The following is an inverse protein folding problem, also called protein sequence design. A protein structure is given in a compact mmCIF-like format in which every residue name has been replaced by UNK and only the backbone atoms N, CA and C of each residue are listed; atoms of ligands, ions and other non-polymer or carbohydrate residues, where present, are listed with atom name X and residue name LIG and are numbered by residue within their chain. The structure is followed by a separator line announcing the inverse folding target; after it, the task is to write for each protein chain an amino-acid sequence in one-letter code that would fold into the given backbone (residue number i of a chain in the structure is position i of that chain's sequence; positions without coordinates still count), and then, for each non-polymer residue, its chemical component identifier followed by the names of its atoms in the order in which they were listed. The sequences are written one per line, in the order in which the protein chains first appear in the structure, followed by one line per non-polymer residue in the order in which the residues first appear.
data_IF_746225284956
#
_entry.id   IF_746225284956
#
_cell.length_a   1.000
_cell.length_b   1.000
_cell.length_c   1.000
_cell.angle_alpha   90.00
_cell.angle_beta   90.00
_cell.angle_gamma   90.00
#
_symmetry.space_group_name_H-M   'P 1'
#
loop_
_entity.id
_entity.type
_entity.pdbx_description
1 polymer ?
#
# COMPACT_ATOMS: atom_id res chain seq x y z
N UNK A 1 25.67 -3.77 9.82
CA UNK A 1 24.00 -4.81 9.86
C UNK A 1 23.01 -3.84 9.95
N UNK A 2 23.10 -2.95 10.97
CA UNK A 2 21.48 -1.69 10.83
C UNK A 2 22.02 -0.96 10.31
N UNK A 3 23.32 -0.72 9.54
CA UNK A 3 22.75 0.58 8.37
C UNK A 3 22.51 -0.23 7.20
N UNK A 4 22.13 -1.47 6.74
CA UNK A 4 21.24 -2.37 5.82
C UNK A 4 20.44 -2.77 6.08
N UNK A 5 19.78 -2.91 7.13
CA UNK A 5 18.22 -3.65 7.26
C UNK A 5 17.20 -2.10 7.31
N UNK A 6 17.63 -1.38 8.38
CA UNK A 6 16.54 -0.21 8.62
C UNK A 6 16.11 0.57 7.91
N UNK A 7 17.14 0.65 6.08
CA UNK A 7 16.44 1.33 4.97
C UNK A 7 15.56 0.59 4.36
N UNK A 8 16.13 -1.12 4.57
CA UNK A 8 14.88 -2.05 3.95
C UNK A 8 13.61 -2.15 4.20
N UNK A 9 13.30 -1.96 5.71
CA UNK A 9 12.36 -2.54 6.79
C UNK A 9 11.64 -0.72 6.53
N UNK A 10 12.07 0.62 6.09
CA UNK A 10 11.28 1.60 6.22
C UNK A 10 10.85 1.50 4.55
N UNK A 11 11.70 1.35 3.67
CA UNK A 11 11.05 0.92 1.87
C UNK A 11 9.94 0.17 2.09
N UNK A 12 10.07 -1.26 2.65
CA UNK A 12 8.94 -2.09 2.77
C UNK A 12 7.76 -1.53 3.62
N UNK A 13 7.70 -0.63 4.88
CA UNK A 13 6.52 0.20 4.90
C UNK A 13 5.96 1.25 4.34
N UNK A 14 6.98 1.69 3.24
CA UNK A 14 6.60 3.11 2.77
C UNK A 14 5.87 1.80 1.18
N UNK A 15 6.40 0.87 0.74
CA UNK A 15 5.99 -0.02 -0.56
C UNK A 15 4.11 -0.64 0.10
N UNK A 16 3.78 -1.09 1.60
CA UNK A 16 2.93 -1.79 2.09
C UNK A 16 1.60 -0.73 2.26
N UNK A 17 2.35 0.87 2.79
CA UNK A 17 1.23 1.87 2.88
C UNK A 17 1.01 2.16 1.49
N UNK A 18 1.51 2.17 0.31
CA UNK A 18 1.34 2.37 -1.02
C UNK A 18 -0.06 1.54 -2.10
N UNK A 19 0.51 -0.08 -1.32
CA UNK A 19 -0.57 -1.10 -1.60
C UNK A 19 -1.70 -0.60 -0.68
N UNK A 20 -1.54 -0.79 0.54
CA UNK A 20 -2.85 -0.19 0.97
C UNK A 20 -3.62 1.21 0.80
N UNK A 21 -3.31 2.40 0.30
CA UNK A 21 -3.92 3.38 -0.29
C UNK A 21 -4.61 3.03 -1.94
N UNK A 22 -4.07 2.37 -2.79
CA UNK A 22 -4.53 1.55 -3.73
C UNK A 22 -5.60 0.87 -3.44
N UNK A 23 -5.91 -0.07 -2.07
CA UNK A 23 -6.94 -0.62 -2.09
C UNK A 23 -8.27 -0.06 -1.50
N UNK A 24 -7.82 0.96 -0.47
CA UNK A 24 -8.90 2.10 -0.07
C UNK A 24 -9.06 2.48 -1.67
N UNK A 25 -8.40 3.21 -2.66
CA UNK A 25 -9.09 3.55 -3.57
C UNK A 25 -9.78 3.10 -4.41
N UNK A 26 -9.65 1.20 -4.73
CA UNK A 26 -10.56 0.55 -5.12
C UNK A 26 -11.96 0.19 -4.25
N UNK A 27 -11.52 -0.28 -2.79
CA UNK A 27 -12.72 -0.18 -2.28
C UNK A 27 -13.58 1.29 -2.58
N UNK A 28 -13.40 2.63 -2.62
CA UNK A 28 -14.25 3.39 -2.44
C UNK A 28 -14.67 3.86 -4.23
N UNK A 29 -14.14 3.10 -5.20
CA UNK A 29 -15.28 3.40 -6.58
C UNK A 29 -15.79 2.16 -6.14
N UNK A 30 -15.64 0.91 -5.58
CA UNK A 30 -16.53 -0.27 -5.41
C UNK A 30 -18.39 0.70 -4.82
N UNK A 31 -18.10 1.17 -3.71
CA UNK A 31 -18.94 1.82 -2.94
C UNK A 31 -19.68 2.72 -3.94
N UNK A 32 -18.67 3.72 -4.90
CA UNK A 32 -19.41 4.23 -5.55
C UNK A 32 -20.34 3.62 -6.99
N UNK A 33 -19.93 2.56 -7.71
CA UNK A 33 -20.81 2.35 -8.40
C UNK A 33 -21.70 1.36 -7.53
N UNK A 34 -21.74 0.65 -6.48
CA UNK A 34 -22.92 0.13 -6.27
C UNK A 34 -24.04 1.25 -5.81
N UNK A 35 -23.56 2.56 -5.23
CA UNK A 35 -24.46 3.74 -5.23
C UNK A 35 -25.00 4.62 -6.46
N UNK A 36 -24.34 4.26 -7.26
CA UNK A 36 -24.99 4.20 -8.92
C UNK A 36 -25.97 3.27 -9.04
N UNK A 37 -25.26 2.14 -8.97
CA UNK A 37 -27.05 1.13 -9.30
C UNK A 37 -27.51 1.54 -8.48
N UNK A 38 -27.81 1.47 -6.89
CA UNK A 38 -28.99 1.74 -6.14
C UNK A 38 -29.80 3.06 -6.94
N UNK A 39 -29.07 4.05 -7.10
CA UNK A 39 -29.73 4.90 -7.76
C UNK A 39 -30.67 4.48 -8.88
N UNK A 40 -29.51 4.25 -9.75
CA UNK A 40 -30.51 3.58 -10.95
C UNK A 40 -31.88 2.56 -11.09
N UNK A 41 -31.67 1.54 -9.62
CA UNK A 41 -32.80 0.84 -9.96
C UNK A 41 -33.63 1.62 -8.97
N UNK A 42 -33.51 2.59 -7.97
CA UNK A 42 -35.04 3.87 -8.00
C UNK A 42 -35.50 4.22 -8.72
N UNK A 43 -34.64 5.19 -9.82
CA UNK A 43 -34.88 5.63 -10.88
C UNK A 43 -36.23 4.85 -11.78
N UNK A 44 -36.15 3.63 -11.47
CA UNK A 44 -36.13 2.05 -12.75
C UNK A 44 -37.96 1.70 -11.78
N UNK A 45 -37.38 1.98 -10.51
CA UNK A 45 -38.89 1.69 -9.67
C UNK A 45 -39.96 2.90 -9.71
N UNK A 46 -39.20 4.33 -9.76
CA UNK A 46 -40.25 5.18 -9.92
C UNK A 46 -40.79 4.84 -11.50
N UNK A 47 -40.16 4.84 -12.07
CA UNK A 47 -41.18 4.29 -13.52
C UNK A 47 -42.35 3.52 -13.95
N UNK A 48 -41.46 2.27 -13.40
CA UNK A 48 -42.49 1.47 -12.99
C UNK A 48 -43.83 1.62 -12.06
N UNK A 49 -43.33 2.59 -11.15
CA UNK A 49 -45.16 2.86 -10.02
C UNK A 49 -45.96 3.86 -10.89
N UNK A 50 -44.84 4.59 -12.10
CA UNK A 50 -46.21 5.62 -12.78
C UNK A 50 -46.48 5.12 -13.90
N UNK A 51 -46.16 3.67 -14.30
CA UNK A 51 -46.91 2.74 -15.47
C UNK A 51 -47.82 1.60 -14.63
N UNK A 52 -48.16 2.02 -13.32
CA UNK A 52 -48.14 0.71 -12.90
C UNK A 52 -49.86 1.87 -12.58
N UNK A 53 -49.95 2.76 -12.18
CA UNK A 53 -50.65 4.27 -11.81
C UNK A 53 -51.47 4.34 -13.15
N UNK A 54 -50.82 4.23 -14.07
CA UNK A 54 -51.27 4.83 -15.99
C UNK A 54 -52.43 3.36 -15.91
N UNK A 55 -51.87 2.14 -16.14
CA UNK A 55 -52.44 1.08 -15.92
C UNK A 55 -53.84 1.07 -14.91
N UNK A 56 -53.73 1.04 -14.00
CA UNK A 56 -54.60 0.93 -12.93
C UNK A 56 -55.97 2.05 -13.70
N UNK A 57 -55.66 3.72 -13.72
CA UNK A 57 -56.29 4.12 -14.37
C UNK A 57 -57.43 3.76 -16.05
N UNK A 58 -56.51 3.00 -16.71
CA UNK A 58 -56.83 2.65 -17.89
C UNK A 58 -57.71 1.42 -17.71
N UNK A 59 -57.74 0.80 -16.61
CA UNK A 59 -58.40 -0.84 -16.01
C UNK A 59 -59.68 -0.47 -15.73
N UNK A 60 -60.00 0.56 -15.41
CA UNK A 60 -60.91 1.07 -14.82
C UNK A 60 -61.65 1.68 -16.05
N UNK A 61 -61.36 2.03 -16.67
CA UNK A 61 -62.22 2.66 -18.00
C UNK A 61 -62.50 1.60 -19.11
N UNK A 62 -61.49 0.40 -19.06
CA UNK A 62 -61.92 -0.55 -19.80
C UNK A 62 -63.34 -1.24 -19.67
N UNK A 63 -63.96 -1.66 -21.10
CA UNK A 63 -65.37 -2.33 -21.49
C UNK A 63 -65.03 -3.88 -21.84
N UNK A 64 -63.67 -4.77 -22.31
CA UNK A 64 -63.28 -5.39 -22.89
C UNK A 64 -62.55 -6.22 -22.16
N UNK A 65 -63.10 -7.66 -21.85
CA UNK A 65 -62.04 -8.29 -21.22
C UNK A 65 -61.01 -9.13 -21.29
N UNK A 66 -60.59 -8.96 -22.65
CA UNK A 66 -59.39 -9.26 -23.30
C UNK A 66 -58.43 -8.10 -23.24
N UNK A 67 -58.88 -6.70 -23.29
CA UNK A 67 -58.19 -5.43 -22.42
C UNK A 67 -57.78 -5.54 -21.17
N UNK A 68 -58.48 -6.09 -20.29
CA UNK A 68 -58.75 -6.20 -18.93
C UNK A 68 -57.56 -7.21 -18.35
N UNK A 69 -57.81 -8.10 -19.17
CA UNK A 69 -56.77 -9.49 -18.77
C UNK A 69 -55.30 -8.54 -19.04
N UNK A 70 -54.99 -8.42 -20.36
CA UNK A 70 -53.97 -7.69 -20.97
C UNK A 70 -52.92 -6.52 -19.86
N UNK A 71 -54.34 -5.50 -19.46
CA UNK A 71 -53.78 -4.72 -18.54
C UNK A 71 -53.20 -4.66 -17.12
N UNK A 72 -53.99 -6.30 -16.93
CA UNK A 72 -53.83 -6.57 -15.30
C UNK A 72 -52.51 -7.90 -15.37
N UNK A 73 -51.95 -7.99 -16.42
CA UNK A 73 -51.04 -8.67 -16.71
C UNK A 73 -49.68 -8.21 -16.54
N UNK A 74 -49.94 -6.82 -17.70
CA UNK A 74 -49.05 -5.72 -17.39
C UNK A 74 -48.33 -5.14 -16.03
N UNK A 75 -49.23 -4.90 -15.33
CA UNK A 75 -49.86 -4.44 -14.11
C UNK A 75 -48.86 -5.47 -12.99
N UNK A 76 -49.15 -6.48 -12.87
CA UNK A 76 -48.51 -7.62 -12.66
C UNK A 76 -46.93 -7.83 -13.13
N UNK A 77 -46.64 -7.53 -14.20
CA UNK A 77 -45.34 -7.36 -14.63
C UNK A 77 -44.46 -7.01 -13.93
N UNK A 78 -44.99 -5.12 -14.08
CA UNK A 78 -44.78 -3.91 -13.20
C UNK A 78 -44.32 -4.03 -11.63
N UNK A 79 -44.94 -4.83 -11.42
CA UNK A 79 -45.71 -4.77 -9.91
C UNK A 79 -43.69 -5.99 -8.99
N UNK A 80 -43.93 -7.11 -10.40
CA UNK A 80 -42.54 -7.84 -9.84
C UNK A 80 -41.33 -7.31 -10.24
N UNK A 81 -41.30 -6.75 -11.44
CA UNK A 81 -39.72 -5.53 -11.70
C UNK A 81 -39.66 -4.89 -10.64
N UNK A 82 -40.31 -4.01 -10.12
CA UNK A 82 -40.37 -3.19 -8.15
C UNK A 82 -39.59 -3.97 -7.44
N UNK A 83 -40.25 -5.36 -7.41
CA UNK A 83 -39.86 -6.26 -6.52
C UNK A 83 -38.39 -6.43 -6.67
N UNK A 84 -37.83 -7.24 -7.87
CA UNK A 84 -36.78 -7.11 -7.81
C UNK A 84 -36.23 -6.31 -7.73
N UNK A 85 -36.10 -5.20 -8.23
CA UNK A 85 -35.54 -4.13 -8.14
C UNK A 85 -35.27 -3.27 -7.11
N UNK A 86 -36.39 -3.72 -5.62
CA UNK A 86 -36.15 -3.88 -4.62
C UNK A 86 -35.27 -4.81 -3.57
N UNK A 87 -34.87 -5.94 -4.41
CA UNK A 87 -34.18 -7.13 -3.71
C UNK A 87 -33.01 -6.59 -4.10
N UNK A 88 -32.76 -6.14 -5.26
CA UNK A 88 -31.30 -5.95 -6.10
C UNK A 88 -31.22 -4.57 -4.81
N UNK A 89 -31.63 -3.52 -4.92
CA UNK A 89 -31.20 -2.46 -4.16
C UNK A 89 -30.69 -2.99 -2.60
N UNK A 90 -31.34 -3.81 -1.91
CA UNK A 90 -31.00 -4.40 -0.51
C UNK A 90 -29.80 -5.20 -0.69
N UNK A 91 -29.58 -5.99 -1.85
CA UNK A 91 -28.48 -6.40 -2.24
C UNK A 91 -26.79 -5.67 -2.00
N UNK A 92 -27.28 -4.67 -2.93
CA UNK A 92 -26.37 -3.52 -3.00
C UNK A 92 -25.78 -2.81 -2.10
N UNK A 93 -26.95 -2.35 -1.19
CA UNK A 93 -26.84 -1.91 0.00
C UNK A 93 -25.68 -2.51 1.13
N UNK A 94 -26.39 -4.03 1.30
CA UNK A 94 -25.29 -4.99 1.77
C UNK A 94 -23.83 -5.17 1.48
N UNK A 95 -23.90 -4.72 0.12
CA UNK A 95 -22.26 -4.55 0.12
C UNK A 95 -21.74 -3.16 0.06
N UNK A 96 -22.57 -2.19 0.19
CA UNK A 96 -22.12 -0.68 0.65
C UNK A 96 -21.65 -1.13 1.94
N UNK A 97 -22.45 -1.61 2.95
CA UNK A 97 -22.25 -1.75 4.37
C UNK A 97 -20.77 -2.66 4.49
N UNK A 98 -20.42 -3.73 3.39
CA UNK A 98 -19.15 -4.42 3.80
C UNK A 98 -18.14 -3.50 3.38
N UNK A 99 -18.21 -3.21 2.32
CA UNK A 99 -17.13 -2.24 1.66
C UNK A 99 -17.09 -1.10 2.63
N UNK A 100 -17.86 -0.34 3.25
CA UNK A 100 -17.52 1.08 4.20
C UNK A 100 -17.17 0.16 5.67
N UNK A 101 -17.11 -1.16 5.93
CA UNK A 101 -16.30 -1.40 6.95
C UNK A 101 -14.83 -2.17 6.14
N UNK A 102 -14.97 -2.65 5.61
CA UNK A 102 -13.63 -2.88 4.68
C UNK A 102 -12.41 -1.64 4.47
N UNK A 103 -13.52 -0.71 4.44
CA UNK A 103 -12.65 0.80 4.15
C UNK A 103 -12.11 1.36 5.71
N UNK A 104 -13.02 1.05 6.68
CA UNK A 104 -12.25 1.90 7.83
C UNK A 104 -11.74 0.88 8.61
N UNK A 105 -11.39 -0.63 8.53
CA UNK A 105 -10.24 -1.30 8.69
C UNK A 105 -9.01 -1.33 7.96
N UNK A 106 -9.31 -0.92 6.81
CA UNK A 106 -7.71 -0.78 5.83
C UNK A 106 -7.46 0.40 6.46
N UNK A 107 -8.04 1.84 6.41
CA UNK A 107 -7.55 3.34 6.91
C UNK A 107 -6.70 2.95 7.74
N UNK A 108 -7.53 2.07 9.18
CA UNK A 108 -6.71 2.33 10.77
C UNK A 108 -5.34 1.79 10.21
N UNK A 109 -5.55 0.22 9.41
CA UNK A 109 -3.83 -0.45 9.24
C UNK A 109 -2.80 0.77 8.96
N UNK A 110 -3.71 1.86 8.08
CA UNK A 110 -2.53 2.68 6.82
C UNK A 110 -2.18 3.72 8.15
N UNK A 111 -2.64 4.07 9.51
CA UNK A 111 -2.65 5.08 10.76
C UNK A 111 -1.49 4.53 11.46
N UNK A 112 -1.71 2.87 11.52
CA UNK A 112 -0.69 2.37 11.74
C UNK A 112 0.61 2.03 11.30
N UNK A 113 0.44 1.59 10.15
CA UNK A 113 1.78 1.43 9.40
C UNK A 113 2.33 2.62 9.00
N UNK A 114 1.88 4.25 9.09
CA UNK A 114 2.53 5.22 9.09
C UNK A 114 3.61 5.97 10.55
N UNK A 115 2.50 5.48 11.45
CA UNK A 115 3.12 5.67 12.92
C UNK A 115 4.56 4.71 12.83
N UNK A 116 4.53 3.34 12.25
CA UNK A 116 5.66 2.56 12.31
C UNK A 116 6.85 3.03 11.30
N UNK A 117 6.40 3.72 10.31
CA UNK A 117 7.24 4.57 9.37
C UNK A 117 8.03 5.44 10.11
N UNK A 118 7.46 5.80 10.64
CA UNK A 118 8.01 7.71 11.59
C UNK A 118 8.51 7.37 12.56
N UNK A 119 8.35 6.16 12.80
CA UNK A 119 9.53 5.55 14.05
C UNK A 119 10.57 5.52 13.34
N UNK A 120 10.78 4.27 12.64
CA UNK A 120 11.98 3.87 11.85
C UNK A 120 12.34 5.07 11.07
N UNK A 121 12.22 5.97 10.44
CA UNK A 121 12.19 6.82 10.07
C UNK A 121 13.71 8.06 11.07
N UNK A 122 12.64 7.83 12.52
CA UNK A 122 13.69 8.51 13.07
C UNK A 122 15.00 7.67 13.88
N UNK A 123 14.52 6.27 14.23
CA UNK A 123 15.70 5.32 14.53
C UNK A 123 17.06 5.24 13.04
N UNK A 124 16.31 5.31 12.34
CA UNK A 124 17.71 5.66 10.85
C UNK A 124 18.11 7.00 11.19
N UNK A 125 17.73 7.72 11.11
CA UNK A 125 18.30 9.24 11.26
C UNK A 125 19.41 9.71 12.42
N UNK A 126 18.83 9.22 13.47
CA UNK A 126 19.81 8.97 15.02
C UNK A 126 20.77 8.33 14.65
N UNK A 127 20.78 6.66 13.88
CA UNK A 127 21.93 6.18 13.94
C UNK A 127 22.90 7.02 12.63
N UNK A 128 22.49 7.57 11.96
CA UNK A 128 22.94 7.95 10.50
C UNK A 128 23.77 9.08 11.03
N UNK A 129 23.05 10.08 12.15
CA UNK A 129 23.85 10.98 13.15
C UNK A 129 25.30 10.61 13.54
N UNK A 130 24.93 9.70 14.72
CA UNK A 130 26.15 9.17 15.42
C UNK A 130 27.11 8.33 14.68
N UNK A 131 26.80 7.82 13.58
CA UNK A 131 27.87 7.54 12.72
C UNK A 131 28.75 8.48 11.73
N UNK A 132 28.13 9.21 11.51
CA UNK A 132 28.65 10.52 11.12
C UNK A 132 29.81 11.27 12.03
N UNK A 133 29.37 11.46 13.03
CA UNK A 133 30.14 11.90 13.99
C UNK A 133 31.40 11.23 14.00
N UNK A 134 30.83 9.59 14.30
CA UNK A 134 31.89 8.80 14.67
C UNK A 134 33.00 8.74 13.70
N UNK A 135 32.57 8.76 12.15
CA UNK A 135 33.45 9.17 10.96
C UNK A 135 33.95 10.07 11.07
N UNK A 136 33.57 10.89 11.76
CA UNK A 136 34.43 12.58 11.41
C UNK A 136 35.80 12.37 12.54
N UNK A 137 35.51 11.92 14.01
CA UNK A 137 35.95 11.59 14.83
C UNK A 137 37.16 10.60 13.97
N UNK A 138 37.11 9.62 13.87
CA UNK A 138 38.32 8.60 13.38
C UNK A 138 38.41 9.09 12.17
N UNK A 139 38.07 9.84 11.46
CA UNK A 139 38.92 10.63 10.06
C UNK A 139 39.97 11.29 11.04
N UNK A 140 39.55 12.89 11.88
CA UNK A 140 39.89 13.61 12.42
C UNK A 140 41.42 12.46 12.88
N UNK A 141 41.41 11.99 13.90
CA UNK A 141 42.22 11.02 14.41
C UNK A 141 43.30 10.29 13.29
N UNK A 142 42.50 9.64 11.92
CA UNK A 142 43.24 9.08 11.40
C UNK A 142 44.85 10.10 10.75
N UNK A 143 44.14 11.41 10.38
CA UNK A 143 44.88 12.65 9.49
C UNK A 143 46.03 12.65 10.89
N UNK A 144 45.57 12.81 12.16
CA UNK A 144 46.31 13.34 13.26
C UNK A 144 47.35 12.03 13.72
N UNK A 145 47.32 10.59 13.48
CA UNK A 145 48.26 9.57 12.93
C UNK A 145 49.05 9.93 11.73
N UNK A 146 48.12 10.00 10.83
CA UNK A 146 49.30 10.21 9.72
C UNK A 146 50.22 11.60 9.56
N UNK A 147 50.61 11.94 10.53
CA UNK A 147 51.13 13.34 10.57
C UNK A 147 52.77 12.66 11.79
N UNK A 148 52.26 11.69 12.05
CA UNK A 148 53.33 10.81 12.74
C UNK A 148 54.08 9.93 12.36
N UNK A 149 53.93 9.44 10.89
CA UNK A 149 54.43 8.37 10.16
C UNK A 149 55.02 8.62 9.53
N UNK A 150 56.31 8.28 8.49
CA UNK A 150 56.76 8.77 7.89
C UNK A 150 56.81 8.55 6.72
N UNK A 151 56.01 10.18 5.49
CA UNK A 151 55.44 9.62 4.21
C UNK A 151 55.42 8.50 2.86
N UNK A 152 57.16 8.07 3.10
CA UNK A 152 57.55 6.80 1.89
C UNK A 152 56.63 5.83 2.82
N UNK A 153 56.51 5.91 4.06
CA UNK A 153 55.78 4.39 5.21
C UNK A 153 54.36 4.72 4.39
N UNK A 154 53.41 5.73 4.57
CA UNK A 154 52.23 6.44 4.61
C UNK A 154 51.96 5.79 3.22
N UNK A 155 52.41 6.57 2.41
CA UNK A 155 52.37 6.37 0.90
C UNK A 155 52.07 4.65 0.47
N UNK A 156 52.91 4.20 0.75
CA UNK A 156 52.87 2.78 0.45
C UNK A 156 51.67 2.05 1.31
N UNK A 157 51.49 2.39 2.26
CA UNK A 157 50.18 1.86 3.20
C UNK A 157 48.80 2.38 2.34
N UNK A 158 48.51 3.60 2.02
CA UNK A 158 47.21 4.22 1.66
C UNK A 158 47.23 3.52 0.04
N UNK A 159 48.77 3.02 -0.84
CA UNK A 159 48.44 1.91 -2.01
C UNK A 159 48.20 0.45 -2.06
N UNK A 160 48.53 0.46 -1.23
CA UNK A 160 48.40 -1.45 -0.68
C UNK A 160 46.90 -1.90 -0.05
N UNK A 161 46.59 -0.38 1.13
CA UNK A 161 45.08 -0.42 1.21
C UNK A 161 43.96 -0.57 0.21
N UNK A 162 43.90 0.62 -0.48
CA UNK A 162 43.52 0.90 -1.65
C UNK A 162 43.20 -0.61 -2.92
N UNK A 163 44.59 -1.43 -2.87
CA UNK A 163 44.56 -2.38 -3.76
C UNK A 163 44.15 -3.72 -3.08
N UNK A 164 43.88 -3.61 -1.71
CA UNK A 164 44.14 -5.12 -1.25
C UNK A 164 42.22 -5.00 -1.17
N UNK A 165 41.71 -6.27 -1.41
CA UNK A 165 40.21 -6.57 -1.63
C UNK A 165 39.64 -6.57 -0.12
N UNK A 166 40.44 -6.81 0.67
CA UNK A 166 39.74 -6.41 2.49
C UNK A 166 39.69 -5.23 2.72
N UNK A 167 40.29 -3.73 1.93
CA UNK A 167 41.02 -2.93 2.47
C UNK A 167 41.80 -2.79 3.92
N UNK A 168 42.64 -4.13 3.82
CA UNK A 168 43.76 -3.89 4.68
C UNK A 168 44.80 -3.55 4.73
N UNK A 169 45.78 -2.54 4.55
CA UNK A 169 47.23 -2.31 4.61
C UNK A 169 48.13 -3.31 5.41
N UNK A 170 47.75 -3.86 6.66
CA UNK A 170 48.51 -4.48 7.35
C UNK A 170 47.69 -5.21 8.13
N UNK A 171 48.43 -6.69 7.87
CA UNK A 171 47.55 -8.20 8.50
C UNK A 171 48.83 -8.72 8.96
N UNK A 172 48.26 -9.57 10.14
CA UNK A 172 48.66 -10.75 10.70
C UNK A 172 49.06 -11.78 9.87
N UNK A 173 50.62 -12.06 10.04
CA UNK A 173 50.65 -13.90 9.34
C UNK A 173 50.64 -14.86 10.76
N UNK A 174 49.88 -15.40 9.94
CA UNK A 174 49.33 -16.93 10.86
C UNK A 174 50.25 -18.37 10.30
N UNK A 175 50.85 -19.06 10.62
CA UNK A 175 51.20 -20.86 10.11
C UNK A 175 51.53 -20.37 9.05
N UNK A 176 52.10 -19.30 8.65
CA UNK A 176 52.77 -18.92 7.38
C UNK A 176 52.25 -18.63 6.29
N UNK A 177 50.97 -17.85 6.58
CA UNK A 177 49.86 -17.84 5.50
C UNK A 177 49.71 -15.99 6.21
N UNK A 178 49.32 -15.30 4.79
CA UNK A 178 48.92 -14.10 5.24
C UNK A 178 47.47 -13.78 5.34
N UNK A 179 46.88 -12.86 6.69
CA UNK A 179 46.03 -13.34 7.00
C UNK A 179 44.98 -11.73 6.15
N UNK A 180 45.38 -11.85 5.38
CA UNK A 180 44.67 -10.41 4.41
C UNK A 180 44.69 -11.75 2.55
N UNK A 181 45.20 -11.82 2.55
CA UNK A 181 45.10 -12.90 1.24
C UNK A 181 45.45 -14.55 1.21
N UNK A 182 45.49 -15.05 2.06
CA UNK A 182 45.76 -16.01 2.74
C UNK A 182 46.73 -17.08 1.78
N UNK A 183 48.01 -16.28 1.11
CA UNK A 183 48.41 -16.98 0.13
C UNK A 183 50.10 -17.73 1.36
N UNK A 184 50.51 -18.21 1.15
CA UNK A 184 51.60 -18.79 1.75
C UNK A 184 52.84 -17.42 1.98
N UNK A 185 53.40 -17.81 2.64
CA UNK A 185 54.60 -16.05 2.93
C UNK A 185 55.66 -17.46 2.60
N UNK A 186 56.82 -17.15 1.55
CA UNK A 186 57.80 -18.03 1.70
C UNK A 186 58.69 -17.72 2.92
#
# INVERSE_FOLDING_TARGET
ALRGELPLEVQDLEDEIEGLNIRVDKIRREIEDFSMAVSQKKAEIAEAQASVERYNRQLNEVKNNREYDTLSKEIEFQTLEIELCNKKIREAMIRIDECERDLGTTERLIDDREHDLQQKRGELDEIMLETKEEEERLRDRARDLETKIEPRLLSSFKRIRKNARNGLGIVYVQRDACGGCFNKIP
#
